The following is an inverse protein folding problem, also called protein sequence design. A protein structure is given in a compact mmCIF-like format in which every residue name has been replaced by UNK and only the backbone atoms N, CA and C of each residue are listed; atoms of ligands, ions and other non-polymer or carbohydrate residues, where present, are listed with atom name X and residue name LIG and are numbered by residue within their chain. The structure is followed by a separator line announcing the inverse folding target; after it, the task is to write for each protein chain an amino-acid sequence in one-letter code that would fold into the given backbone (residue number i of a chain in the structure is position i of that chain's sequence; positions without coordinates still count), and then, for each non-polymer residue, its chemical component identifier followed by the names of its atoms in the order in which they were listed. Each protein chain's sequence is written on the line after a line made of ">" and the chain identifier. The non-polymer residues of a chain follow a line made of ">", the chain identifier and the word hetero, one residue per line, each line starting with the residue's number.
data_IF_251300909180
#
_entry.id   IF_251300909180
#
_cell.length_a   1.000
_cell.length_b   1.000
_cell.length_c   1.000
_cell.angle_alpha   90.00
_cell.angle_beta   90.00
_cell.angle_gamma   90.00
#
_symmetry.space_group_name_H-M   'P 1'
#
loop_
_entity.id
_entity.type
_entity.pdbx_description
1 polymer ?
#
# COMPACT_ATOMS: atom_id res chain seq x y z
N UNK A 1 27.67 12.30 13.12
CA UNK A 1 27.16 11.93 12.08
C UNK A 1 25.62 12.35 11.43
N UNK A 2 25.60 12.82 10.56
CA UNK A 2 24.51 13.43 10.03
C UNK A 2 23.46 12.45 9.41
N UNK A 3 21.94 11.96 10.46
CA UNK A 3 21.49 11.15 9.73
C UNK A 3 20.83 12.18 8.45
N UNK A 4 21.09 11.75 8.09
CA UNK A 4 20.03 12.20 6.41
C UNK A 4 18.40 11.99 6.51
N UNK A 5 17.83 13.24 6.29
CA UNK A 5 16.53 12.79 6.46
C UNK A 5 15.70 11.89 5.25
N UNK A 6 15.50 10.60 5.42
CA UNK A 6 14.87 10.33 4.25
C UNK A 6 13.72 11.16 3.61
N UNK A 7 13.08 12.14 4.05
CA UNK A 7 12.42 12.71 3.14
C UNK A 7 13.24 13.73 2.34
N UNK A 8 14.15 14.36 2.37
CA UNK A 8 15.39 14.81 1.62
C UNK A 8 16.15 14.25 0.20
N UNK A 9 15.45 13.15 0.51
CA UNK A 9 16.76 12.09 -0.62
C UNK A 9 15.59 11.58 -2.19
N UNK A 10 14.39 12.01 -1.95
CA UNK A 10 13.43 11.91 -3.02
C UNK A 10 13.79 12.58 -4.09
N UNK A 11 14.33 13.66 -4.13
CA UNK A 11 14.29 15.30 -4.69
C UNK A 11 14.69 14.43 -6.25
N UNK A 12 14.32 14.31 -7.46
CA UNK A 12 14.47 14.19 -8.73
C UNK A 12 14.47 11.99 -8.94
N UNK A 13 14.04 11.88 -7.97
CA UNK A 13 12.94 10.34 -8.53
C UNK A 13 11.81 10.78 -9.12
N UNK A 14 11.26 9.94 -9.95
CA UNK A 14 10.07 10.16 -10.26
C UNK A 14 9.06 9.39 -10.26
N UNK A 15 8.16 10.74 -9.80
CA UNK A 15 6.63 10.03 -9.03
C UNK A 15 5.68 8.85 -10.00
N UNK A 16 5.33 8.13 -9.62
CA UNK A 16 4.61 7.43 -10.55
C UNK A 16 2.80 7.20 -9.64
N UNK A 17 1.43 7.62 -10.16
CA UNK A 17 0.46 7.75 -10.15
C UNK A 17 -0.95 6.44 -10.39
N UNK A 18 -1.75 6.35 -9.71
CA UNK A 18 -2.91 5.65 -9.93
C UNK A 18 -4.27 6.18 -9.78
N UNK A 19 -5.03 6.02 -10.28
CA UNK A 19 -6.45 5.70 -9.74
C UNK A 19 -7.45 5.24 -10.37
N UNK A 20 -7.95 4.61 -8.98
CA UNK A 20 -9.16 3.36 -9.30
C UNK A 20 -10.57 3.98 -8.09
N UNK A 21 -11.64 2.65 -8.20
CA UNK A 21 -12.72 3.46 -7.89
C UNK A 21 -13.33 2.23 -7.38
N UNK A 22 -13.69 1.93 -5.77
CA UNK A 22 -13.92 1.02 -5.21
C UNK A 22 -15.85 0.69 -4.67
N UNK A 23 -16.18 0.40 -5.08
CA UNK A 23 -17.80 -0.06 -4.71
C UNK A 23 -18.31 -0.34 -3.17
N UNK A 24 -17.69 0.45 -2.40
CA UNK A 24 -17.77 0.56 -1.31
C UNK A 24 -17.32 1.93 -0.13
N UNK A 25 -18.36 2.60 0.24
CA UNK A 25 -18.36 3.66 1.54
C UNK A 25 -16.83 4.09 2.39
N UNK A 26 -16.59 5.28 2.04
CA UNK A 26 -15.17 6.04 2.59
C UNK A 26 -14.42 5.51 4.15
N UNK A 27 -15.55 4.99 4.86
CA UNK A 27 -15.35 4.63 6.13
C UNK A 27 -14.74 3.11 6.04
N UNK A 28 -15.29 2.24 4.95
CA UNK A 28 -15.40 1.03 5.26
C UNK A 28 -13.94 0.56 4.18
N UNK A 29 -13.90 1.55 3.40
CA UNK A 29 -12.63 1.52 2.16
C UNK A 29 -11.27 1.68 3.20
N UNK A 30 -11.54 3.15 3.87
CA UNK A 30 -10.38 3.26 5.27
C UNK A 30 -9.95 2.68 5.76
N UNK A 31 -10.92 2.03 6.93
CA UNK A 31 -10.58 0.82 7.60
C UNK A 31 -9.50 -0.26 6.82
N UNK A 32 -10.30 -0.83 6.20
CA UNK A 32 -9.74 -1.94 5.23
C UNK A 32 -8.45 -1.77 4.17
N UNK A 33 -7.98 -0.44 4.02
CA UNK A 33 -6.79 -0.45 3.31
C UNK A 33 -5.98 -0.41 4.68
N UNK A 34 -6.03 0.12 5.54
CA UNK A 34 -4.96 0.44 6.52
C UNK A 34 -4.90 -0.86 7.81
N UNK A 35 -5.35 -1.47 7.47
CA UNK A 35 -6.02 -2.79 8.44
C UNK A 35 -4.14 -3.40 8.65
N UNK A 36 -3.37 -3.40 7.36
CA UNK A 36 -2.20 -4.11 6.98
C UNK A 36 -2.18 -5.53 7.77
N UNK A 37 -2.88 -6.49 7.21
CA UNK A 37 -2.72 -7.72 8.12
C UNK A 37 -1.80 -8.88 7.51
N UNK A 38 -1.20 -9.78 8.09
CA UNK A 38 -0.67 -10.71 7.41
C UNK A 38 -0.95 -11.32 6.35
N UNK A 39 -2.50 -11.71 6.08
CA UNK A 39 -3.31 -12.22 5.23
C UNK A 39 -2.85 -10.92 3.62
N UNK A 40 -2.28 -9.82 3.56
CA UNK A 40 -2.43 -9.01 2.48
C UNK A 40 -1.17 -9.69 1.73
N UNK A 41 -0.46 -10.26 2.13
CA UNK A 41 0.31 -11.35 0.99
C UNK A 41 0.07 -12.40 -0.10
N UNK A 42 -2.09 -12.68 0.84
CA UNK A 42 -2.24 -13.82 -0.53
C UNK A 42 -3.05 -13.08 -1.33
N UNK A 43 -3.57 -11.97 -1.11
CA UNK A 43 -4.54 -11.24 -1.79
C UNK A 43 -3.29 -10.53 -2.92
N UNK A 44 -2.34 -10.01 -2.50
CA UNK A 44 -1.08 -9.59 -3.48
C UNK A 44 -0.59 -10.88 -4.71
N UNK A 45 -0.94 -11.98 -4.21
CA UNK A 45 -0.29 -13.19 -5.30
C UNK A 45 1.22 -13.27 -4.33
N UNK A 46 1.55 -12.81 -3.43
CA UNK A 46 2.92 -12.59 -3.30
C UNK A 46 3.22 -13.45 -1.78
N UNK A 47 4.20 -14.09 -1.13
CA UNK A 47 4.50 -15.10 -0.25
C UNK A 47 4.91 -14.61 0.87
N UNK A 48 5.24 -13.23 0.89
CA UNK A 48 6.01 -12.33 2.01
C UNK A 48 5.60 -13.15 3.70
N UNK A 49 6.10 -12.81 4.53
CA UNK A 49 5.94 -12.69 5.80
C UNK A 49 5.69 -11.73 6.48
N UNK A 50 4.68 -11.37 6.95
CA UNK A 50 4.41 -10.32 7.86
C UNK A 50 4.35 -9.90 8.95
N UNK A 51 5.33 -9.02 9.69
CA UNK A 51 5.10 -9.03 11.27
C UNK A 51 4.70 -7.55 11.71
N UNK A 52 3.67 -7.87 12.36
CA UNK A 52 3.54 -6.34 12.53
C UNK A 52 4.37 -6.33 14.42
N UNK A 53 5.13 -4.84 13.81
CA UNK A 53 5.71 -4.47 15.51
C UNK A 53 5.03 -3.56 16.22
N UNK A 54 4.45 -2.18 15.37
CA UNK A 54 3.74 -1.57 16.46
C UNK A 54 2.52 -1.05 15.53
N UNK A 55 1.13 -0.88 16.36
CA UNK A 55 0.25 -0.23 15.81
C UNK A 55 -0.86 0.80 16.93
N UNK A 56 -0.75 1.46 16.42
CA UNK A 56 -1.59 2.53 17.23
C UNK A 56 -3.03 3.27 16.82
N UNK A 57 -3.65 4.20 17.30
CA UNK A 57 -4.47 4.95 16.49
C UNK A 57 -3.81 5.94 15.38
N UNK A 58 -2.92 6.17 15.45
CA UNK A 58 -2.48 6.79 13.84
C UNK A 58 -0.98 6.61 13.28
N UNK A 59 -0.56 4.89 13.86
CA UNK A 59 0.30 4.66 13.04
C UNK A 59 0.42 2.94 12.61
N UNK A 60 0.85 2.10 11.77
CA UNK A 60 1.01 1.32 11.91
C UNK A 60 2.95 0.37 11.52
N UNK A 61 3.15 0.45 11.91
CA UNK A 61 4.81 -0.41 11.59
C UNK A 61 5.01 -1.77 11.57
N UNK A 62 5.40 -2.47 10.71
CA UNK A 62 5.45 -4.12 10.21
C UNK A 62 6.79 -4.20 9.55
N UNK A 63 6.47 -5.59 9.41
CA UNK A 63 8.02 -5.94 8.31
C UNK A 63 7.47 -6.45 8.02
N UNK A 64 8.53 -6.74 6.52
CA UNK A 64 7.64 -8.08 5.36
C UNK A 64 9.36 -8.62 5.14
N UNK A 65 8.64 -10.02 5.23
CA UNK A 65 10.34 -10.53 4.66
C UNK A 65 9.56 -11.99 3.57
N UNK A 66 10.65 -12.53 2.75
CA UNK A 66 10.25 -13.48 1.64
C UNK A 66 11.31 -14.06 1.79
N UNK A 67 11.56 -15.12 1.48
CA UNK A 67 12.69 -15.84 0.63
C UNK A 67 12.35 -16.09 -0.92
N UNK A 68 13.52 -15.67 -1.91
CA UNK A 68 13.12 -15.71 -3.18
C UNK A 68 14.66 -16.26 -3.52
N UNK A 69 14.48 -16.48 -4.88
CA UNK A 69 14.94 -17.45 -5.97
C UNK A 69 16.40 -16.62 -6.03
N UNK A 70 16.29 -15.27 -5.88
CA UNK A 70 17.48 -14.14 -5.72
C UNK A 70 18.04 -13.94 -4.12
N UNK A 71 18.05 -14.79 -3.60
CA UNK A 71 17.99 -14.26 -2.14
C UNK A 71 16.83 -13.80 -1.00
N UNK A 72 17.20 -13.19 0.19
CA UNK A 72 15.94 -12.78 1.09
C UNK A 72 15.44 -11.34 0.58
N UNK A 73 14.51 -10.94 0.21
CA UNK A 73 13.92 -9.65 0.51
C UNK A 73 13.33 -8.85 1.67
N UNK A 74 13.58 -8.13 2.33
CA UNK A 74 12.93 -8.07 3.14
C UNK A 74 12.77 -6.28 3.56
N UNK A 75 11.85 -5.70 4.11
CA UNK A 75 11.52 -4.33 3.82
C UNK A 75 10.59 -4.00 5.78
N UNK A 76 10.85 -2.85 6.03
CA UNK A 76 10.79 -2.28 7.24
C UNK A 76 9.27 -1.18 6.39
N UNK A 77 8.05 -1.42 6.93
CA UNK A 77 7.28 0.23 7.07
C UNK A 77 6.89 0.59 7.97
N UNK A 78 6.61 2.01 7.66
CA UNK A 78 6.02 2.93 8.47
C UNK A 78 4.63 3.60 7.96
N UNK A 79 3.96 3.43 8.81
CA UNK A 79 2.49 4.43 8.03
C UNK A 79 2.01 4.86 8.87
N UNK A 80 1.84 6.17 8.48
CA UNK A 80 1.23 7.51 9.19
C UNK A 80 -0.35 7.41 8.78
N UNK A 81 -1.28 7.03 10.10
CA UNK A 81 -2.66 7.44 9.19
C UNK A 81 -2.72 8.95 9.99
N UNK A 82 -3.79 9.52 8.77
CA UNK A 82 -4.83 10.30 9.17
C UNK A 82 -6.08 10.29 8.51
N UNK A 83 -7.01 9.91 9.81
CA UNK A 83 -7.86 9.56 9.37
C UNK A 83 -9.02 10.57 8.94
N UNK A 84 -10.04 10.84 8.47
CA UNK A 84 -10.93 9.46 7.77
C UNK A 84 -10.43 9.09 6.81
N UNK A 85 -9.59 9.82 5.98
CA UNK A 85 -9.01 9.55 4.51
C UNK A 85 -8.02 9.27 4.12
N UNK A 86 -6.71 9.77 4.53
CA UNK A 86 -5.57 9.70 4.45
C UNK A 86 -4.51 8.95 4.77
N UNK A 87 -3.60 8.39 4.05
CA UNK A 87 -2.48 7.42 5.14
C UNK A 87 -1.45 8.08 4.40
N UNK A 88 0.27 8.14 4.99
CA UNK A 88 1.21 8.02 3.99
C UNK A 88 2.09 6.57 4.66
N UNK A 89 2.91 6.25 3.80
CA UNK A 89 3.96 5.06 3.82
C UNK A 89 5.39 5.37 3.44
N UNK A 90 6.17 5.28 4.44
CA UNK A 90 8.00 5.21 4.56
C UNK A 90 7.84 3.49 4.48
N UNK A 91 8.94 2.93 3.39
CA UNK A 91 9.06 1.86 3.54
C UNK A 91 10.98 2.01 3.14
N UNK A 92 11.95 1.15 4.01
CA UNK A 92 13.23 0.56 3.60
C UNK A 92 13.51 -0.37 3.45
N UNK A 93 14.25 -0.97 2.98
CA UNK A 93 14.36 -2.64 2.38
C UNK A 93 15.46 -2.72 1.55
N UNK A 94 16.10 -3.84 2.00
CA UNK A 94 17.70 -4.21 1.25
C UNK A 94 17.40 -3.85 -0.54
N UNK A 95 16.19 -4.62 -0.98
CA UNK A 95 16.43 -4.24 -2.25
C UNK A 95 15.92 -2.59 -3.20
N UNK A 96 14.84 -2.09 -1.99
CA UNK A 96 14.69 -0.74 -2.51
C UNK A 96 13.72 -0.16 -1.34
N UNK A 97 13.94 1.47 -1.37
CA UNK A 97 13.27 2.30 -0.32
C UNK A 97 11.65 2.61 -0.90
N UNK A 98 10.81 2.95 -0.62
CA UNK A 98 9.72 3.50 -1.16
C UNK A 98 8.68 4.01 0.04
N UNK A 99 8.06 5.64 -0.64
CA UNK A 99 7.53 6.10 -0.28
C UNK A 99 6.43 6.72 -0.72
N UNK A 100 5.15 6.95 -0.59
CA UNK A 100 3.57 6.58 -1.02
C UNK A 100 2.94 7.61 -0.30
N UNK A 101 2.34 8.31 -0.71
CA UNK A 101 0.69 9.14 -0.07
C UNK A 101 -0.31 8.21 -0.79
N UNK A 102 -1.74 8.27 0.08
CA UNK A 102 -2.46 7.89 -0.34
C UNK A 102 -3.78 8.63 0.27
N UNK A 103 -5.07 8.82 -0.77
CA UNK A 103 -6.05 9.45 -0.88
C UNK A 103 -7.27 9.14 -0.84
N UNK A 104 -8.49 8.83 -0.14
CA UNK A 104 -9.54 8.45 -0.22
C UNK A 104 -10.51 9.76 -0.46
N UNK A 105 -11.23 9.58 -1.67
CA UNK A 105 -12.50 10.61 -1.53
C UNK A 105 -13.64 10.01 -1.96
N UNK A 106 -15.24 10.62 -1.29
CA UNK A 106 -16.31 10.05 -1.69
C UNK A 106 -16.76 10.59 -3.19
N UNK A 107 -17.38 9.37 -3.96
CA UNK A 107 -18.33 9.84 -4.95
C UNK A 107 -19.79 9.92 -4.26
N UNK A 108 -20.07 10.97 -5.29
CA UNK A 108 -21.86 10.65 -5.13
C UNK A 108 -22.69 9.95 -5.43
N UNK A 109 -22.32 8.74 -5.86
CA UNK A 109 -23.00 7.41 -5.81
C UNK A 109 -22.94 6.35 -4.59
N UNK A 110 -22.16 6.85 -3.69
CA UNK A 110 -21.64 6.44 -2.45
C UNK A 110 -20.37 4.97 -2.73
N UNK A 111 -20.02 5.37 -3.54
CA UNK A 111 -18.62 4.95 -4.06
C UNK A 111 -17.68 5.97 -3.51
N UNK A 112 -15.96 5.06 -3.37
CA UNK A 112 -14.80 5.72 -2.92
C UNK A 112 -13.70 5.76 -3.76
N UNK A 113 -13.46 6.84 -4.20
CA UNK A 113 -12.01 6.59 -5.45
C UNK A 113 -10.91 6.74 -5.16
N UNK A 114 -9.86 6.03 -5.13
CA UNK A 114 -8.52 5.71 -4.53
C UNK A 114 -7.46 6.55 -5.62
N UNK A 115 -6.78 7.64 -4.62
CA UNK A 115 -5.73 8.21 -5.43
C UNK A 115 -4.61 7.53 -4.56
N UNK A 116 -3.56 6.88 -5.56
CA UNK A 116 -1.97 6.65 -4.67
C UNK A 116 -1.02 7.93 -5.89
N UNK A 117 -0.36 7.77 -4.78
CA UNK A 117 0.90 8.47 -4.97
C UNK A 117 2.38 7.73 -4.40
N UNK A 118 3.34 7.66 -5.64
CA UNK A 118 4.27 6.93 -4.58
C UNK A 118 5.52 7.23 -5.57
N UNK A 119 6.96 6.81 -4.95
CA UNK A 119 8.17 7.27 -5.26
C UNK A 119 8.90 5.60 -5.03
N UNK A 120 9.94 5.37 -5.89
CA UNK A 120 10.68 4.19 -5.26
C UNK A 120 11.99 4.47 -5.74
N UNK A 121 12.76 3.86 -4.79
CA UNK A 121 14.44 4.05 -5.11
C UNK A 121 15.18 2.36 -5.25
N UNK A 122 15.88 1.74 -6.03
CA UNK A 122 16.49 0.77 -6.05
C UNK A 122 17.84 1.29 -5.05
N UNK A 123 17.92 -0.29 -4.52
CA UNK A 123 19.24 -0.18 -3.32
C UNK A 123 20.44 -1.67 -3.93
N UNK A 124 19.95 -1.99 -5.07
CA UNK A 124 20.18 -2.98 -5.93
C UNK A 124 19.66 -2.90 -7.17
N UNK A 125 20.81 -3.30 -8.53
CA UNK A 125 20.62 -2.97 -9.66
C UNK A 125 19.25 -3.59 -9.94
N UNK A 126 18.17 -3.33 -11.00
CA UNK A 126 17.23 -4.00 -11.12
C UNK A 126 17.33 -4.96 -12.26
N UNK A 127 17.30 -6.01 -12.00
CA UNK A 127 17.21 -7.03 -13.84
C UNK A 127 16.29 -6.69 -14.66
N UNK A 128 15.30 -6.18 -14.32
CA UNK A 128 13.96 -5.28 -15.58
C UNK A 128 13.92 -4.01 -15.06
N UNK A 129 14.24 -2.83 -16.03
CA UNK A 129 13.48 -1.63 -15.74
C UNK A 129 12.35 -1.56 -16.30
N UNK A 130 11.79 -1.13 -15.97
CA UNK A 130 9.81 -1.41 -16.08
C UNK A 130 9.57 0.30 -16.28
N UNK A 131 9.19 0.60 -17.50
CA UNK A 131 8.87 1.76 -18.03
C UNK A 131 7.51 2.61 -16.89
N UNK A 132 7.51 3.56 -17.02
CA UNK A 132 6.79 4.48 -16.00
C UNK A 132 5.32 3.66 -16.12
N UNK A 133 4.67 3.90 -17.23
CA UNK A 133 3.00 3.42 -17.72
C UNK A 133 3.47 2.28 -17.33
N UNK A 134 4.14 1.11 -17.84
CA UNK A 134 4.32 0.00 -17.21
C UNK A 134 3.87 -0.54 -15.39
N UNK A 135 4.84 0.32 -15.17
CA UNK A 135 5.06 0.26 -13.92
C UNK A 135 3.37 0.96 -13.09
N UNK A 136 2.61 1.52 -13.27
CA UNK A 136 1.66 2.55 -13.24
C UNK A 136 0.52 1.53 -13.68
N UNK A 137 0.56 0.72 -14.37
CA UNK A 137 -0.32 0.13 -14.97
C UNK A 137 -0.29 -1.54 -14.08
N UNK A 138 0.74 -2.15 -13.94
CA UNK A 138 1.04 -3.51 -12.78
C UNK A 138 0.46 -2.83 -10.99
N UNK A 139 0.41 -1.31 -10.84
CA UNK A 139 -0.42 -0.98 -9.31
C UNK A 139 -1.55 -1.22 -9.59
N UNK A 140 -2.63 -0.82 -10.77
CA UNK A 140 -3.53 -0.73 -11.06
C UNK A 140 -4.10 -1.66 -11.23
N UNK A 141 -3.54 -2.91 -11.57
CA UNK A 141 -4.11 -3.79 -11.50
C UNK A 141 -4.06 -4.82 -10.60
N UNK A 142 -2.54 -4.30 -9.58
CA UNK A 142 -2.90 -4.77 -8.21
C UNK A 142 -3.78 -4.14 -7.17
N UNK A 143 -4.27 -3.06 -7.41
CA UNK A 143 -5.65 -2.39 -6.94
C UNK A 143 -6.27 -2.95 -6.97
N UNK A 144 -6.99 -3.20 -8.19
CA UNK A 144 -8.42 -3.18 -8.58
C UNK A 144 -8.70 -4.97 -8.03
N UNK A 145 -7.60 -5.50 -7.86
CA UNK A 145 -7.38 -7.24 -7.55
C UNK A 145 -7.93 -6.96 -5.28
N UNK A 146 -7.27 -5.82 -5.15
CA UNK A 146 -7.11 -5.68 -3.94
C UNK A 146 -8.66 -4.79 -3.27
N UNK A 147 -9.89 -4.03 -4.84
CA UNK A 147 -10.71 -3.14 -4.50
C UNK A 147 -12.14 -4.30 -4.69
N UNK A 148 -11.62 -5.37 -5.90
CA UNK A 148 -12.60 -6.71 -5.64
C UNK A 148 -12.83 -7.38 -4.31
N UNK A 149 -11.80 -7.41 -3.70
CA UNK A 149 -11.61 -8.42 -1.81
C UNK A 149 -12.45 -7.55 -1.25
N UNK A 150 -11.98 -5.58 -1.38
CA UNK A 150 -13.01 -4.84 -0.36
C UNK A 150 -14.11 -5.37 -0.72
N UNK A 151 -14.77 -5.20 -1.72
CA UNK A 151 -15.85 -5.14 -1.88
C UNK A 151 -16.29 -6.33 -1.99
N UNK A 152 -15.91 -7.56 -2.01
CA UNK A 152 -16.64 -8.85 -1.21
C UNK A 152 -16.68 -8.78 0.56
N UNK A 153 -15.98 -8.31 0.92
CA UNK A 153 -15.70 -8.07 2.65
C UNK A 153 -16.47 -7.23 2.73
N UNK A 154 -17.36 -6.45 1.92
CA UNK A 154 -18.44 -5.17 2.66
C UNK A 154 -19.61 -5.69 2.67
N UNK A 155 -19.60 -6.57 1.05
CA UNK A 155 -20.82 -7.66 1.20
C UNK A 155 -21.49 -8.55 1.96
N UNK A 156 -20.39 -8.84 2.65
CA UNK A 156 -20.17 -10.11 3.57
C UNK A 156 -20.76 -9.49 5.04
N UNK A 157 -20.19 -8.52 5.41
CA UNK A 157 -20.22 -7.62 6.81
C UNK A 157 -21.74 -6.94 6.68
N UNK A 158 -22.07 -6.59 5.91
CA UNK A 158 -23.88 -6.04 5.34
C UNK A 158 -24.87 -7.65 6.00
N UNK A 159 -24.50 -8.15 5.51
CA UNK A 159 -25.31 -9.57 5.34
C UNK A 159 -25.39 -10.01 6.74
N UNK A 160 -24.20 -9.93 7.32
CA UNK A 160 -24.28 -10.35 9.16
C UNK A 160 -25.33 -9.56 9.82
N UNK A 161 -25.38 -7.74 9.48
CA UNK A 161 -26.00 -7.25 10.17
C UNK A 161 -27.58 -7.22 9.89
N UNK A 162 -27.89 -8.22 9.02
CA UNK A 162 -29.24 -8.04 8.49
C UNK A 162 -29.90 -9.41 9.23
N UNK A 163 -29.03 -10.01 10.14
CA UNK A 163 -29.55 -11.47 10.89
C UNK A 163 -29.24 -11.02 12.04
#
# INVERSE_FOLDING_TARGET
>A
MMTKDPRRDWAGVPEYRIRVSFGVPLDFAFTWCTDYTPEDASLEGESYQRKIIERTPHSVVFEDLEDSDTGWNWSREVVTLHPPNRWHMDGIGNRRDVTADYLLSPLPDGRTRFDLRWKRRPNVPEAKKLTKAAREASAMRAWKRFGAAMERDYRRSRRRRTK
#
